data_IF_025305569983
#
_entry.id   IF_025305569983
#
_cell.length_a   1.000
_cell.length_b   1.000
_cell.length_c   1.000
_cell.angle_alpha   90.00
_cell.angle_beta   90.00
_cell.angle_gamma   90.00
#
_symmetry.space_group_name_H-M   'P 1'
#
loop_
_entity.id
_entity.type
_entity.pdbx_description
1 polymer ?
#
# COMPACT_ATOMS: atom_id res chain seq x y z
N UNK A 1 7.13 -10.69 9.81
CA UNK A 1 6.48 -9.96 9.07
C UNK A 1 6.23 -8.19 8.73
N UNK A 2 7.09 -7.12 8.18
CA UNK A 2 6.77 -5.85 8.90
C UNK A 2 5.19 -5.78 8.25
N UNK A 3 4.60 -4.99 9.39
CA UNK A 3 2.86 -4.55 8.50
C UNK A 3 3.36 -2.99 8.02
N UNK A 4 2.81 -2.73 6.69
CA UNK A 4 2.84 -1.74 5.96
C UNK A 4 1.92 -1.06 6.42
N UNK A 5 2.08 0.55 6.34
CA UNK A 5 1.05 1.67 6.75
C UNK A 5 1.03 3.04 5.72
N UNK A 6 -0.25 3.11 5.65
CA UNK A 6 -0.85 3.88 4.58
C UNK A 6 0.09 5.66 4.90
N UNK A 7 -0.32 6.58 4.48
CA UNK A 7 -0.25 7.73 4.36
C UNK A 7 -0.52 8.37 6.34
N UNK A 8 -1.57 7.75 6.89
CA UNK A 8 -2.23 8.59 8.09
C UNK A 8 -1.65 7.19 8.85
N UNK A 9 -0.88 6.42 8.75
CA UNK A 9 -0.76 5.11 9.78
C UNK A 9 -1.26 4.38 10.08
N UNK A 10 -2.57 4.19 9.04
CA UNK A 10 -3.10 3.14 9.04
C UNK A 10 -2.68 1.49 8.21
N UNK A 11 -2.92 0.41 8.92
CA UNK A 11 -2.43 -0.49 8.83
C UNK A 11 -3.10 -1.28 7.39
N UNK A 12 -2.00 -1.42 6.21
CA UNK A 12 -2.64 -1.74 5.35
C UNK A 12 -2.39 -3.17 5.34
N UNK A 13 -3.62 -3.97 4.99
CA UNK A 13 -3.70 -5.31 4.83
C UNK A 13 -4.19 -5.80 2.45
N UNK A 14 -3.80 -6.65 2.20
CA UNK A 14 -4.68 -7.03 1.13
C UNK A 14 -6.23 -7.54 1.58
N UNK A 15 -6.27 -6.82 0.18
CA UNK A 15 -8.13 -6.89 0.25
C UNK A 15 -8.85 -5.43 0.53
N UNK A 16 -7.70 -4.57 1.20
CA UNK A 16 -7.95 -3.55 1.88
C UNK A 16 -8.29 -2.43 -0.05
N UNK A 17 -9.25 -1.50 0.36
CA UNK A 17 -9.69 -0.48 -0.76
C UNK A 17 -8.64 0.62 -0.21
N UNK A 18 -7.72 1.11 -1.37
CA UNK A 18 -6.51 2.16 -1.27
C UNK A 18 -7.24 3.37 -1.83
N UNK A 19 -6.92 4.57 -1.96
CA UNK A 19 -6.82 6.04 -2.76
C UNK A 19 -5.15 5.70 -2.46
N UNK A 20 -4.41 6.36 -3.92
CA UNK A 20 -2.94 6.86 -3.88
C UNK A 20 -3.75 8.22 -4.48
N UNK A 21 -2.58 9.24 -3.45
CA UNK A 21 -3.18 10.46 -3.28
C UNK A 21 -2.77 11.65 -4.31
N UNK A 22 -2.31 11.41 -5.22
CA UNK A 22 -1.51 11.98 -6.48
C UNK A 22 -2.42 12.23 -7.32
N UNK A 23 -2.88 10.92 -8.01
CA UNK A 23 -3.82 10.37 -9.15
C UNK A 23 -4.98 10.38 -8.57
N UNK A 24 -5.37 9.95 -7.83
CA UNK A 24 -6.73 9.80 -7.10
C UNK A 24 -6.91 8.43 -7.35
N UNK A 25 -6.01 7.46 -7.95
CA UNK A 25 -6.42 6.12 -8.36
C UNK A 25 -6.70 5.25 -7.45
N UNK A 26 -8.23 4.52 -7.68
CA UNK A 26 -8.74 3.72 -6.30
C UNK A 26 -8.53 2.91 -6.62
N UNK A 27 -8.00 1.49 -6.00
CA UNK A 27 -8.02 -0.32 -5.82
C UNK A 27 -8.03 -0.53 -4.61
N UNK A 28 -7.95 -1.95 -5.05
CA UNK A 28 -7.93 -3.34 -4.21
C UNK A 28 -6.57 -3.01 -3.79
N UNK A 29 -5.76 -3.70 -2.77
CA UNK A 29 -4.37 -4.55 -2.17
C UNK A 29 -4.53 -5.82 -2.98
N UNK A 30 -3.70 -5.91 -3.69
CA UNK A 30 -3.30 -7.95 -4.38
C UNK A 30 -2.58 -8.26 -2.74
N UNK A 31 -0.78 -7.78 -2.81
CA UNK A 31 -0.07 -8.30 -2.31
C UNK A 31 0.61 -6.79 -1.99
N UNK A 32 1.84 -7.29 -0.51
CA UNK A 32 2.92 -6.16 -0.30
C UNK A 32 3.72 -7.13 -0.20
N UNK A 33 5.00 -6.43 -0.74
CA UNK A 33 6.51 -7.32 -1.54
C UNK A 33 7.44 -6.64 -0.26
N UNK A 34 7.38 -6.59 1.07
CA UNK A 34 8.21 -6.57 1.84
C UNK A 34 9.17 -6.72 2.23
N UNK A 35 8.92 -8.22 2.19
CA UNK A 35 10.24 -9.21 2.97
C UNK A 35 11.67 -9.19 3.21
N UNK A 36 12.16 -8.44 2.06
CA UNK A 36 13.56 -8.10 2.08
C UNK A 36 13.87 -6.41 2.23
N UNK A 37 12.64 -5.81 2.92
CA UNK A 37 12.74 -4.22 3.48
C UNK A 37 12.95 -4.18 5.04
N UNK A 38 14.11 -3.13 5.27
CA UNK A 38 13.79 -3.06 6.37
C UNK A 38 12.69 -2.36 7.01
N UNK A 39 12.13 -2.27 8.69
CA UNK A 39 10.75 -1.45 9.12
C UNK A 39 10.82 -0.27 8.23
N UNK A 40 12.07 0.87 8.57
CA UNK A 40 11.87 1.84 8.00
C UNK A 40 11.96 2.37 6.60
N UNK A 41 12.49 1.23 5.79
CA UNK A 41 12.05 1.49 4.47
C UNK A 41 10.78 1.12 3.66
N UNK A 42 10.06 0.05 4.48
CA UNK A 42 8.90 -0.10 4.04
C UNK A 42 7.69 1.13 3.44
N UNK A 43 7.86 1.89 4.00
CA UNK A 43 7.01 2.98 4.36
C UNK A 43 7.44 3.76 2.69
N UNK A 44 8.65 4.11 2.41
CA UNK A 44 9.22 4.65 1.13
C UNK A 44 9.38 3.44 -0.22
N UNK A 45 9.53 2.39 0.09
CA UNK A 45 9.72 1.69 -1.03
C UNK A 45 8.19 1.13 -1.61
N UNK A 46 8.37 1.24 -2.94
CA UNK A 46 7.47 0.79 -4.36
C UNK A 46 6.92 -0.55 -4.45
N UNK A 47 6.52 -1.24 -3.18
CA UNK A 47 6.02 -2.50 -2.45
C UNK A 47 4.39 -3.08 -2.20
N UNK A 48 3.53 -2.16 -2.27
CA UNK A 48 2.00 -2.25 -2.70
C UNK A 48 1.87 -2.28 -4.05
N UNK A 49 1.22 -3.81 -4.74
CA UNK A 49 0.56 -4.21 -5.81
C UNK A 49 -0.74 -4.07 -5.23
N UNK A 50 -1.42 -3.27 -6.52
CA UNK A 50 -3.12 -2.95 -6.51
C UNK A 50 -3.65 -4.15 -7.73
N UNK A 51 -4.60 -4.45 -7.36
CA UNK A 51 -5.35 -5.49 -8.79
C UNK A 51 -5.65 -4.57 -9.69
N UNK A 52 -5.33 -5.51 -10.72
CA UNK A 52 -5.64 -5.09 -12.10
C UNK A 52 -4.96 -3.34 -12.54
N UNK A 53 -4.14 -2.93 -11.81
CA UNK A 53 -3.49 -1.47 -12.03
C UNK A 53 -1.85 -2.11 -12.68
N UNK A 54 -1.29 -1.70 -13.13
CA UNK A 54 0.26 -1.72 -13.33
C UNK A 54 1.23 -1.15 -12.38
N UNK A 55 2.05 -1.47 -11.98
CA UNK A 55 3.09 -1.02 -10.87
C UNK A 55 3.06 -1.40 -9.73
N UNK A 56 3.74 -0.66 -8.84
CA UNK A 56 3.89 -0.87 -7.32
C UNK A 56 3.90 0.43 -6.75
N UNK A 57 3.68 0.61 -5.67
CA UNK A 57 3.01 2.03 -4.88
C UNK A 57 3.41 2.05 -3.80
N UNK A 58 4.25 3.09 -2.97
CA UNK A 58 4.88 3.14 -1.51
C UNK A 58 3.73 3.48 -0.80
N UNK A 59 3.73 2.82 0.81
CA UNK A 59 3.09 2.59 1.25
C UNK A 59 1.78 4.52 1.75
N UNK A 60 3.27 5.03 1.57
CA UNK A 60 2.91 6.57 2.15
C UNK A 60 2.22 7.45 1.20
N UNK A 61 2.05 6.67 0.22
CA UNK A 61 1.01 7.53 -1.30
C UNK A 61 -0.16 7.06 -0.86
N UNK A 62 -0.54 6.31 -0.55
CA UNK A 62 -1.93 5.05 -0.29
C UNK A 62 -2.41 5.92 0.62
N UNK A 63 -3.72 5.84 0.72
CA UNK A 63 -4.58 5.82 2.04
C UNK A 63 -6.08 5.12 2.07
N UNK A 64 -5.91 4.48 3.01
CA UNK A 64 -6.97 3.25 3.64
C UNK A 64 -8.07 3.85 3.14
N UNK A 65 -9.36 3.51 2.57
CA UNK A 65 -10.64 3.82 2.44
C UNK A 65 -11.44 2.79 3.17
N UNK A 66 -11.08 1.47 3.56
CA UNK A 66 -11.70 0.13 3.99
C UNK A 66 -11.48 -1.06 3.86
N UNK A 67 -11.97 -1.88 4.26
CA UNK A 67 -12.03 -3.65 3.88
C UNK A 67 -13.59 -3.44 2.73
N UNK A 68 -13.65 -3.81 1.60
CA UNK A 68 -14.26 -4.50 0.47
C UNK A 68 -15.16 -5.34 1.11
#
# INVERSE_FOLDING_TARGET
MYKAYDRYRNPLDPGCRVMQSDSRLIGTIAAIHADNLKREEVRRAKCVELKGVNGYFAPQELMRLGRS
#
